data_IF_962459034238
#
_entry.id   IF_962459034238
#
_cell.length_a   1.000
_cell.length_b   1.000
_cell.length_c   1.000
_cell.angle_alpha   90.00
_cell.angle_beta   90.00
_cell.angle_gamma   90.00
#
_symmetry.space_group_name_H-M   'P 1'
#
loop_
_entity.id
_entity.type
_entity.pdbx_description
1 polymer ?
#
# COMPACT_ATOMS: atom_id res chain seq x y z
N UNK A 1 32.35 -4.28 -4.43
CA UNK A 1 32.09 -5.64 -3.82
C UNK A 1 30.85 -5.55 -4.25
N UNK A 2 30.38 -6.76 -5.31
CA UNK A 2 29.16 -6.71 -5.33
C UNK A 2 28.21 -7.67 -3.88
N UNK A 3 26.81 -7.17 -3.17
CA UNK A 3 26.01 -7.15 -2.55
C UNK A 3 24.85 -8.12 -2.74
N UNK A 4 24.91 -9.41 -2.14
CA UNK A 4 23.63 -10.35 -2.30
C UNK A 4 23.08 -10.82 -0.90
N UNK A 5 21.67 -10.60 -0.68
CA UNK A 5 21.29 -9.99 -0.11
C UNK A 5 19.37 -10.45 0.06
N UNK A 6 18.75 -10.67 1.49
CA UNK A 6 17.36 -10.92 1.04
C UNK A 6 16.54 -9.73 0.18
N UNK A 7 15.85 -10.64 -0.96
CA UNK A 7 14.89 -9.86 -1.83
C UNK A 7 14.08 -8.55 -1.67
N UNK A 8 14.37 -7.67 -2.38
CA UNK A 8 13.31 -6.46 -2.35
C UNK A 8 11.60 -7.00 -1.86
N UNK A 9 10.60 -6.49 -1.29
CA UNK A 9 9.05 -6.84 -1.12
C UNK A 9 8.52 -5.17 -1.69
N UNK A 10 7.60 -5.00 -1.90
CA UNK A 10 7.08 -4.03 -2.17
C UNK A 10 5.31 -4.61 -2.14
N UNK A 11 5.14 -4.69 -0.45
CA UNK A 11 3.61 -4.59 -0.25
C UNK A 11 1.87 -3.48 -0.55
N UNK A 12 3.02 -2.91 -1.22
CA UNK A 12 1.48 -1.73 -1.59
C UNK A 12 2.35 -1.10 -3.38
N UNK A 13 1.89 -1.68 -4.22
CA UNK A 13 1.56 -1.09 -5.66
C UNK A 13 0.46 -1.29 -6.25
N UNK A 14 0.29 -0.86 -7.60
CA UNK A 14 -1.10 -0.76 -8.77
C UNK A 14 -0.27 -0.95 -9.85
N UNK A 15 0.77 -1.95 -9.90
CA UNK A 15 1.60 -2.12 -10.78
C UNK A 15 0.78 -2.86 -11.82
N UNK A 16 -0.22 -4.05 -11.57
CA UNK A 16 -1.03 -4.63 -12.43
C UNK A 16 -1.80 -3.85 -13.23
N UNK A 17 -2.58 -3.12 -12.44
CA UNK A 17 -3.03 -2.06 -13.36
C UNK A 17 -3.14 -1.24 -14.19
N UNK A 18 -1.68 -0.63 -13.85
CA UNK A 18 -0.55 0.31 -15.08
C UNK A 18 -0.33 -0.31 -16.23
N UNK A 19 0.37 -2.23 -15.79
CA UNK A 19 0.93 -2.67 -16.49
C UNK A 19 -0.58 -2.92 -17.80
N UNK A 20 -1.96 -2.82 -17.39
CA UNK A 20 -3.13 -3.69 -18.09
C UNK A 20 -3.40 -2.00 -18.80
N UNK A 21 -2.62 -0.87 -18.40
CA UNK A 21 -2.62 0.25 -19.05
C UNK A 21 -4.06 0.60 -18.58
N UNK A 22 -4.82 0.66 -17.48
CA UNK A 22 -5.49 1.04 -16.96
C UNK A 22 -5.30 2.54 -15.88
N UNK A 23 -5.87 3.76 -16.47
CA UNK A 23 -5.62 4.79 -15.47
C UNK A 23 -6.43 5.63 -14.81
N UNK A 24 -6.30 6.01 -13.76
CA UNK A 24 -7.08 6.51 -12.77
C UNK A 24 -8.50 7.99 -13.69
N UNK A 25 -9.59 7.86 -13.27
CA UNK A 25 -10.58 9.29 -13.93
C UNK A 25 -9.77 10.44 -13.54
N UNK A 26 -8.64 10.95 -13.13
CA UNK A 26 -8.49 11.82 -12.65
C UNK A 26 -6.70 12.06 -13.30
N UNK A 27 -6.75 13.38 -13.33
CA UNK A 27 -5.09 13.63 -13.19
C UNK A 27 -3.88 13.29 -11.86
N UNK A 28 -3.57 12.60 -12.11
CA UNK A 28 -2.77 11.82 -10.63
C UNK A 28 -1.26 13.69 -9.87
N UNK A 29 -1.31 14.40 -10.97
CA UNK A 29 -0.17 15.35 -10.52
C UNK A 29 -1.15 16.56 -10.45
N UNK A 30 -1.90 16.70 -10.60
CA UNK A 30 -2.85 17.73 -10.32
C UNK A 30 -4.07 17.48 -9.04
N UNK A 31 -3.64 18.27 -7.70
CA UNK A 31 -4.41 18.50 -7.02
C UNK A 31 -5.61 18.53 -6.49
N UNK A 32 -6.21 19.32 -7.49
CA UNK A 32 -7.58 20.03 -7.79
C UNK A 32 -8.34 18.99 -8.28
N UNK A 33 -7.64 18.16 -9.53
CA UNK A 33 -8.49 17.20 -10.42
C UNK A 33 -9.26 16.06 -9.70
N UNK A 34 -8.01 15.59 -8.83
CA UNK A 34 -8.05 14.65 -7.31
C UNK A 34 -9.17 15.00 -6.33
N UNK A 35 -9.36 16.25 -6.26
CA UNK A 35 -9.86 16.71 -5.17
C UNK A 35 -11.31 16.79 -5.29
N UNK A 36 -11.64 16.80 -6.85
CA UNK A 36 -12.96 17.15 -7.55
C UNK A 36 -13.40 15.77 -7.39
N UNK A 37 -12.35 14.75 -7.99
CA UNK A 37 -13.23 13.19 -8.04
C UNK A 37 -13.53 12.66 -6.02
N UNK A 38 -12.47 12.93 -5.41
CA UNK A 38 -13.13 12.51 -3.93
C UNK A 38 -14.66 12.98 -3.89
N UNK A 39 -14.65 14.32 -3.72
CA UNK A 39 -15.43 15.40 -3.45
C UNK A 39 -16.90 14.38 -4.35
N UNK A 40 -16.52 13.97 -5.83
CA UNK A 40 -17.90 13.30 -6.15
C UNK A 40 -18.08 12.17 -5.97
N UNK A 41 -17.31 11.07 -5.25
CA UNK A 41 -17.13 9.74 -4.79
C UNK A 41 -17.83 10.34 -3.06
N UNK A 42 -17.75 11.18 -2.51
CA UNK A 42 -18.45 11.53 -1.18
C UNK A 42 -19.50 11.50 -1.37
N UNK A 43 -20.06 12.33 -2.76
CA UNK A 43 -21.35 12.90 -2.56
C UNK A 43 -22.28 11.71 -2.77
N UNK A 44 -21.96 10.68 -3.48
CA UNK A 44 -22.17 9.31 -4.07
C UNK A 44 -22.40 8.18 -2.83
N UNK A 45 -21.57 8.42 -1.50
CA UNK A 45 -21.20 7.30 -0.44
C UNK A 45 -20.75 6.59 -1.31
N UNK A 46 -19.21 6.60 -2.07
CA UNK A 46 -18.53 5.94 -2.92
C UNK A 46 -17.00 6.00 -1.75
N UNK A 47 -16.29 5.46 -2.65
CA UNK A 47 -14.67 5.38 -1.92
C UNK A 47 -14.16 4.80 -3.88
N UNK A 48 -13.07 5.24 -3.90
CA UNK A 48 -12.29 5.11 -4.91
C UNK A 48 -12.24 3.51 -5.19
N UNK A 49 -12.18 2.46 -4.39
CA UNK A 49 -12.62 1.32 -4.35
C UNK A 49 -13.54 0.58 -4.71
N UNK A 50 -14.40 1.58 -4.69
CA UNK A 50 -16.08 1.25 -5.39
C UNK A 50 -16.39 0.99 -7.03
N UNK A 51 -15.61 2.13 -7.18
CA UNK A 51 -15.24 2.47 -9.11
C UNK A 51 -14.61 1.26 -9.31
N UNK A 52 -14.92 0.62 -10.36
CA UNK A 52 -14.41 -0.64 -10.81
C UNK A 52 -15.06 -0.09 -12.44
N UNK A 53 -13.71 0.34 -13.00
CA UNK A 53 -13.49 0.29 -14.35
C UNK A 53 -13.80 -0.59 -15.80
N UNK A 54 -14.16 0.15 -16.54
CA UNK A 54 -13.75 -0.81 -17.52
C UNK A 54 -12.86 -2.05 -17.93
N UNK A 55 -13.66 -3.78 -18.07
CA UNK A 55 -12.13 -4.42 -18.26
C UNK A 55 -11.27 -4.02 -18.83
N UNK A 56 -9.82 -4.42 -18.34
CA UNK A 56 -8.49 -4.47 -19.30
C UNK A 56 -9.03 -4.89 -21.03
N UNK A 57 -8.26 -4.54 -21.94
CA UNK A 57 -8.74 -5.00 -22.92
C UNK A 57 -7.92 -6.01 -23.26
N UNK A 58 -8.66 -7.27 -23.52
CA UNK A 58 -8.22 -8.94 -23.75
C UNK A 58 -7.18 -9.64 -24.39
N UNK A 59 -6.65 -8.44 -25.51
CA UNK A 59 -5.69 -9.34 -26.52
C UNK A 59 -4.14 -8.61 -25.73
N UNK A 60 -4.01 -9.69 -25.57
CA UNK A 60 -2.39 -9.82 -24.62
C UNK A 60 -2.28 -9.22 -23.35
N UNK A 61 -3.39 -9.18 -22.31
CA UNK A 61 -3.39 -9.04 -20.77
C UNK A 61 -2.01 -9.66 -20.24
N UNK A 62 -1.98 -10.94 -20.52
CA UNK A 62 -1.04 -12.16 -19.63
C UNK A 62 0.63 -11.26 -20.21
N UNK A 63 0.21 -10.86 -21.67
CA UNK A 63 2.18 -10.30 -21.64
C UNK A 63 2.21 -9.03 -21.68
N UNK A 64 0.99 -7.90 -21.56
CA UNK A 64 1.38 -7.16 -20.72
C UNK A 64 1.20 -6.51 -19.07
N UNK A 65 0.75 -7.85 -18.57
CA UNK A 65 1.29 -8.20 -17.16
C UNK A 65 2.74 -8.70 -16.67
N UNK A 66 2.93 -9.62 -17.79
CA UNK A 66 4.53 -10.58 -17.37
C UNK A 66 5.41 -9.13 -17.68
N UNK A 67 5.17 -8.22 -19.06
CA UNK A 67 5.86 -7.08 -19.26
C UNK A 67 6.12 -6.03 -17.60
N UNK A 68 5.14 -5.84 -16.76
CA UNK A 68 5.27 -4.85 -15.96
C UNK A 68 5.66 -5.83 -14.82
N UNK A 69 5.18 -7.35 -14.77
CA UNK A 69 6.15 -7.90 -13.60
C UNK A 69 7.74 -8.00 -13.88
N UNK A 70 7.87 -8.19 -15.13
CA UNK A 70 9.24 -8.07 -15.41
C UNK A 70 9.93 -7.10 -15.39
N UNK A 71 9.45 -5.94 -15.29
CA UNK A 71 10.35 -4.51 -14.62
C UNK A 71 10.52 -4.89 -13.32
N UNK A 72 9.85 -4.86 -12.18
CA UNK A 72 9.90 -4.77 -11.20
C UNK A 72 10.64 -5.98 -10.63
N UNK A 73 10.64 -6.96 -11.66
CA UNK A 73 12.21 -8.07 -10.97
C UNK A 73 13.72 -7.46 -11.63
N UNK A 74 13.22 -6.44 -12.39
CA UNK A 74 14.86 -5.79 -12.68
C UNK A 74 14.73 -4.63 -12.28
N UNK A 75 14.23 -4.47 -11.16
CA UNK A 75 14.13 -3.20 -10.67
C UNK A 75 14.64 -3.66 -9.14
N UNK A 76 14.66 -4.96 -8.81
CA UNK A 76 15.25 -5.78 -7.33
C UNK A 76 14.08 -6.40 -6.98
N UNK A 77 13.16 -6.69 -7.27
CA UNK A 77 11.69 -6.64 -6.35
C UNK A 77 11.39 -8.37 -6.90
N UNK A 78 11.53 -8.87 -5.36
CA UNK A 78 11.42 -10.67 -5.77
C UNK A 78 9.74 -10.86 -5.34
N UNK A 79 8.58 -9.71 -4.65
CA UNK A 79 7.70 -9.75 -4.61
C UNK A 79 6.93 -8.48 -4.15
N UNK A 80 5.36 -8.98 -5.15
CA UNK A 80 4.51 -7.56 -4.92
C UNK A 80 3.06 -7.93 -4.50
N UNK A 81 2.48 -6.93 -4.04
CA UNK A 81 1.21 -6.49 -3.49
C UNK A 81 0.61 -5.56 -4.32
N UNK A 82 -0.69 -6.16 -5.25
CA UNK A 82 -0.96 -5.48 -6.30
C UNK A 82 -2.44 -5.01 -4.81
N UNK A 83 -2.41 -3.68 -4.77
CA UNK A 83 -3.17 -2.85 -3.21
C UNK A 83 -4.43 -2.69 -4.13
N UNK A 84 -5.08 -3.18 -4.73
CA UNK A 84 -6.76 -2.89 -4.86
C UNK A 84 -6.86 -3.49 -6.74
N UNK A 85 -6.83 -4.94 -6.30
CA UNK A 85 -7.46 -5.44 -7.93
C UNK A 85 -8.76 -5.14 -8.08
N UNK A 86 -9.15 -4.52 -9.81
CA UNK A 86 -9.96 -3.85 -9.69
C UNK A 86 -10.86 -4.49 -10.83
N UNK A 87 -10.53 -5.70 -11.75
CA UNK A 87 -10.95 -7.17 -12.42
C UNK A 87 -10.34 -8.38 -12.65
N UNK A 88 -11.30 -9.15 -12.45
CA UNK A 88 -11.20 -11.06 -12.13
C UNK A 88 -10.07 -11.03 -13.13
N UNK A 89 -10.12 -10.34 -14.60
CA UNK A 89 -9.31 -10.65 -15.73
C UNK A 89 -7.14 -10.90 -15.63
N UNK A 90 -7.54 -9.87 -14.27
CA UNK A 90 -5.80 -9.99 -13.98
C UNK A 90 -5.54 -11.37 -13.40
N UNK A 91 -6.50 -12.05 -12.28
CA UNK A 91 -6.27 -13.29 -11.65
C UNK A 91 -6.14 -13.92 -12.86
N UNK A 92 -6.89 -14.21 -13.79
CA UNK A 92 -7.27 -15.03 -14.62
C UNK A 92 -6.00 -15.29 -15.56
N UNK A 93 -5.77 -14.17 -16.10
CA UNK A 93 -3.88 -13.76 -16.98
C UNK A 93 -2.87 -14.14 -15.86
N UNK A 94 -3.09 -13.74 -14.32
CA UNK A 94 -1.55 -14.33 -13.48
C UNK A 94 -1.62 -15.65 -13.59
N UNK A 95 -2.78 -16.52 -13.45
CA UNK A 95 -2.74 -18.27 -13.42
C UNK A 95 -2.39 -18.55 -14.53
N UNK A 96 -2.47 -18.26 -15.98
CA UNK A 96 -1.40 -18.32 -17.01
C UNK A 96 -0.53 -18.09 -16.83
N UNK A 97 0.04 -16.95 -16.66
CA UNK A 97 1.58 -17.00 -16.04
C UNK A 97 2.14 -17.91 -15.41
N UNK A 98 1.68 -18.03 -14.46
CA UNK A 98 1.90 -18.97 -12.91
C UNK A 98 1.82 -20.37 -13.56
N UNK A 99 0.87 -20.50 -14.18
CA UNK A 99 0.98 -22.64 -14.37
C UNK A 99 1.63 -22.51 -16.18
N UNK A 100 2.39 -21.64 -16.68
CA UNK A 100 3.17 -21.37 -17.13
C UNK A 100 5.20 -21.78 -16.77
N UNK A 101 5.26 -21.02 -15.29
CA UNK A 101 6.36 -20.88 -14.62
C UNK A 101 6.76 -19.51 -14.78
N UNK A 102 6.14 -18.36 -15.51
CA UNK A 102 6.21 -17.85 -16.24
C UNK A 102 6.24 -16.48 -15.03
N UNK A 103 5.61 -16.08 -13.86
CA UNK A 103 5.84 -15.40 -13.18
C UNK A 103 7.60 -15.19 -12.55
N UNK A 104 7.75 -13.70 -13.27
CA UNK A 104 8.98 -13.50 -12.63
C UNK A 104 9.11 -13.22 -10.70
N UNK A 105 8.15 -12.34 -10.23
CA UNK A 105 8.12 -12.14 -9.27
C UNK A 105 6.84 -13.05 -8.03
N UNK A 106 6.93 -12.95 -7.25
CA UNK A 106 5.71 -13.56 -6.47
C UNK A 106 4.21 -12.25 -6.32
N UNK A 107 3.11 -12.56 -6.65
CA UNK A 107 2.20 -11.74 -6.60
C UNK A 107 0.93 -11.56 -5.52
N UNK A 108 1.09 -10.90 -4.63
CA UNK A 108 0.19 -11.21 -3.80
C UNK A 108 -0.97 -10.14 -4.32
N UNK A 109 -2.71 -10.21 -3.98
CA UNK A 109 -3.93 -9.71 -4.37
C UNK A 109 -4.19 -9.18 -3.40
N UNK A 110 -4.67 -8.03 -2.91
CA UNK A 110 -5.71 -7.21 -2.51
C UNK A 110 -6.74 -6.85 -3.05
N UNK A 111 -8.48 -7.56 -3.30
CA UNK A 111 -9.21 -7.63 -4.29
C UNK A 111 -9.77 -5.92 -3.83
N UNK A 112 -10.18 -4.90 -4.75
CA UNK A 112 -11.24 -3.68 -4.34
C UNK A 112 -11.95 -4.25 -3.89
N UNK A 113 -12.78 -3.24 -2.52
CA UNK A 113 -14.10 -3.33 -1.90
C UNK A 113 -15.29 -3.72 -2.81
N UNK A 114 -15.03 -2.62 -4.42
CA UNK A 114 -16.05 -3.19 -5.03
C UNK A 114 -16.52 -3.83 -5.90
N UNK A 115 -15.18 -5.06 -6.01
CA UNK A 115 -14.99 -6.18 -7.12
C UNK A 115 -15.26 -7.29 -5.82
N UNK A 116 -15.17 -6.99 -4.74
CA UNK A 116 -14.52 -8.27 -3.34
C UNK A 116 -15.96 -8.87 -3.95
N UNK A 117 -16.26 -10.54 -3.62
CA UNK A 117 -17.55 -11.48 -3.26
C UNK A 117 -16.71 -12.32 -2.04
N UNK A 118 -17.55 -12.00 -1.15
CA UNK A 118 -16.65 -12.93 -0.20
C UNK A 118 -17.11 -14.79 -0.51
N UNK A 119 -18.02 -15.27 -1.59
CA UNK A 119 -18.53 -16.15 -1.93
C UNK A 119 -17.68 -16.76 -3.33
N UNK A 120 -17.12 -15.34 -4.21
CA UNK A 120 -15.58 -15.74 -5.10
C UNK A 120 -14.75 -16.36 -4.82
N UNK A 121 -14.39 -15.33 -3.83
CA UNK A 121 -12.74 -15.69 -3.33
C UNK A 121 -12.27 -16.66 -3.08
N UNK A 122 -11.72 -17.40 -3.32
CA UNK A 122 -11.07 -18.55 -3.02
C UNK A 122 -8.87 -18.30 -2.87
N UNK A 123 -8.98 -18.75 -2.01
CA UNK A 123 -7.59 -19.42 -1.51
C UNK A 123 -7.09 -20.03 -3.12
N UNK A 124 -5.44 -19.45 -3.40
CA UNK A 124 -4.86 -19.90 -4.76
C UNK A 124 -4.02 -21.18 -4.43
N UNK A 125 -3.71 -21.53 -3.23
CA UNK A 125 -2.81 -22.35 -2.53
C UNK A 125 -1.48 -22.43 -3.28
N UNK A 126 -1.02 -21.48 -4.13
CA UNK A 126 0.27 -21.43 -4.42
C UNK A 126 1.36 -20.27 -3.71
N UNK A 127 2.22 -20.52 -3.14
CA UNK A 127 3.51 -19.17 -3.05
C UNK A 127 3.79 -18.46 -3.75
N UNK A 128 3.41 -18.80 -5.59
CA UNK A 128 4.03 -17.36 -5.92
C UNK A 128 2.66 -16.68 -6.80
N UNK A 129 1.46 -17.00 -6.59
CA UNK A 129 0.54 -16.22 -6.76
C UNK A 129 -0.92 -16.44 -5.64
N UNK A 130 -1.01 -15.09 -4.79
CA UNK A 130 -2.04 -15.60 -3.88
C UNK A 130 -3.15 -14.23 -3.47
N UNK A 131 -4.52 -14.33 -3.17
CA UNK A 131 -5.19 -13.84 -3.42
C UNK A 131 -5.04 -13.45 -1.47
N UNK A 132 -4.30 -12.47 -1.20
CA UNK A 132 -4.04 -11.76 0.57
C UNK A 132 -5.38 -11.98 1.11
N UNK A 133 -6.20 -10.50 0.48
CA UNK A 133 -7.58 -9.64 0.90
C UNK A 133 -8.18 -9.19 0.52
N UNK A 134 -8.91 -7.64 1.20
CA UNK A 134 -9.62 -7.00 0.73
C UNK A 134 -9.37 -5.51 1.04
N UNK A 135 -9.04 -4.77 -0.14
CA UNK A 135 -8.67 -3.43 0.12
C UNK A 135 -9.55 -2.34 0.09
N UNK A 136 -9.88 -1.64 1.46
CA UNK A 136 -10.92 -0.58 1.55
C UNK A 136 -10.03 0.52 1.43
N UNK A 137 -11.05 1.81 1.31
CA UNK A 137 -10.13 3.24 1.38
C UNK A 137 -11.30 4.11 2.43
N UNK A 138 -10.70 4.72 3.61
CA UNK A 138 -11.27 5.41 4.72
C UNK A 138 -11.49 6.85 4.05
N UNK A 139 -10.68 7.39 3.64
CA UNK A 139 -10.28 9.15 3.23
C UNK A 139 -9.79 9.44 2.10
N UNK A 140 -9.50 10.35 1.25
CA UNK A 140 -8.42 11.23 0.95
C UNK A 140 -7.17 11.15 0.63
N UNK A 141 -6.17 11.98 0.21
CA UNK A 141 -4.81 12.02 0.53
C UNK A 141 -4.79 13.76 0.66
N UNK A 142 -3.16 13.42 1.09
CA UNK A 142 -2.44 14.47 2.20
C UNK A 142 -2.56 15.76 0.98
N UNK A 143 -2.00 15.83 -0.12
CA UNK A 143 -1.60 16.49 -1.03
C UNK A 143 -3.11 17.69 -1.37
N UNK A 144 -4.12 16.92 -1.92
CA UNK A 144 -5.54 17.84 -2.38
C UNK A 144 -6.06 17.98 -0.96
N UNK A 145 -5.67 17.93 0.04
CA UNK A 145 -6.69 17.87 1.27
C UNK A 145 -7.74 17.14 1.55
N UNK A 146 -7.96 16.26 1.16
CA UNK A 146 -8.68 15.23 1.21
C UNK A 146 -8.71 14.42 2.03
N UNK A 147 -7.72 13.88 2.52
CA UNK A 147 -7.63 13.01 3.85
C UNK A 147 -8.24 13.31 4.99
N UNK A 148 -8.85 12.97 5.74
CA UNK A 148 -9.69 12.70 6.92
C UNK A 148 -8.58 13.32 8.47
N UNK A 149 -9.03 14.73 8.74
CA UNK A 149 -8.26 15.35 9.67
C UNK A 149 -9.47 15.60 11.13
N UNK A 150 -8.48 15.52 12.07
CA UNK A 150 -9.05 15.99 13.34
C UNK A 150 -9.76 17.44 13.32
N UNK A 151 -8.59 17.99 13.12
CA UNK A 151 -8.07 19.32 13.31
C UNK A 151 -8.18 20.14 11.55
N UNK A 152 -8.92 20.91 11.45
CA UNK A 152 -8.69 21.83 9.93
C UNK A 152 -7.19 21.71 9.26
N UNK A 153 -6.92 21.62 8.07
CA UNK A 153 -5.60 21.86 7.71
C UNK A 153 -4.98 23.55 7.92
N UNK A 154 -3.75 23.43 7.93
CA UNK A 154 -3.42 24.75 8.51
C UNK A 154 -3.33 25.98 7.25
N UNK A 155 -3.87 25.13 5.98
CA UNK A 155 -3.59 26.20 4.92
C UNK A 155 -4.88 26.32 4.25
N UNK A 156 -6.40 25.86 4.82
CA UNK A 156 -7.82 25.25 4.26
C UNK A 156 -8.72 25.24 5.57
N UNK A 157 -9.90 26.15 5.73
CA UNK A 157 -10.68 25.88 6.75
C UNK A 157 -11.52 24.51 6.32
N UNK A 158 -10.67 23.63 6.36
CA UNK A 158 -11.49 22.36 5.73
C UNK A 158 -10.62 21.17 6.91
N UNK A 159 -11.35 19.76 6.42
CA UNK A 159 -11.18 18.51 7.37
C UNK A 159 -10.88 17.55 6.79
N UNK A 160 -10.72 17.62 5.36
CA UNK A 160 -10.85 16.20 4.50
C UNK A 160 -12.12 15.53 4.52
N UNK A 161 -12.02 14.60 3.64
CA UNK A 161 -13.40 13.41 3.78
C UNK A 161 -13.00 12.45 4.06
N UNK A 162 -14.01 11.77 5.14
CA UNK A 162 -14.16 10.33 5.48
C UNK A 162 -15.10 9.42 4.94
N UNK A 163 -14.43 8.76 3.78
CA UNK A 163 -15.36 8.37 2.79
C UNK A 163 -16.09 7.13 3.47
N UNK A 164 -15.54 6.19 4.61
CA UNK A 164 -15.84 5.03 5.23
C UNK A 164 -15.89 5.66 7.38
N UNK A 165 -16.95 6.01 7.56
CA UNK A 165 -16.73 5.83 9.19
C UNK A 165 -16.72 3.65 9.96
N UNK A 166 -16.10 4.29 11.12
CA UNK A 166 -15.87 2.86 11.96
C UNK A 166 -17.20 1.87 11.66
N UNK A 167 -18.36 2.10 11.56
CA UNK A 167 -19.56 1.46 11.56
C UNK A 167 -19.66 0.75 10.19
N UNK A 168 -19.69 1.61 9.21
CA UNK A 168 -19.65 1.55 7.63
C UNK A 168 -18.38 0.51 7.05
N UNK A 169 -17.40 0.75 7.81
CA UNK A 169 -16.43 -0.02 7.45
C UNK A 169 -16.28 -1.31 7.99
N UNK A 170 -16.55 -1.62 9.40
CA UNK A 170 -17.13 -2.88 10.00
C UNK A 170 -18.12 -4.00 9.50
N UNK A 171 -18.94 -2.86 8.95
CA UNK A 171 -20.26 -3.74 8.30
C UNK A 171 -19.50 -4.42 7.01
N UNK A 172 -19.03 -3.57 6.52
CA UNK A 172 -18.43 -4.07 4.84
C UNK A 172 -17.66 -4.91 5.00
N UNK A 173 -16.47 -4.82 5.99
CA UNK A 173 -15.19 -5.41 6.15
C UNK A 173 -15.73 -6.88 6.75
N UNK A 174 -16.58 -7.33 7.54
CA UNK A 174 -16.95 -8.08 9.08
C UNK A 174 -17.18 -9.32 7.95
N UNK A 175 -17.73 -9.57 6.52
CA UNK A 175 -18.10 -10.66 5.58
C UNK A 175 -16.69 -11.30 5.40
N UNK A 176 -15.85 -10.56 4.87
CA UNK A 176 -14.38 -10.75 4.50
C UNK A 176 -13.60 -11.55 5.68
N UNK A 177 -13.62 -10.67 6.91
CA UNK A 177 -12.54 -11.10 7.87
C UNK A 177 -13.12 -12.44 8.43
N UNK A 178 -14.77 -12.57 8.67
CA UNK A 178 -15.42 -14.13 9.17
C UNK A 178 -14.92 -14.91 8.45
N UNK A 179 -14.07 -14.82 7.06
CA UNK A 179 -13.77 -16.36 6.02
C UNK A 179 -12.10 -16.05 6.04
N UNK A 180 -11.79 -15.45 7.31
CA UNK A 180 -10.15 -15.31 7.18
C UNK A 180 -9.51 -14.26 6.52
N UNK A 181 -10.11 -13.12 5.45
CA UNK A 181 -9.66 -12.62 4.62
C UNK A 181 -8.80 -11.39 5.08
N UNK A 182 -7.91 -11.32 4.84
CA UNK A 182 -6.76 -9.99 5.41
C UNK A 182 -7.94 -8.66 5.04
N UNK A 183 -8.11 -7.84 5.93
CA UNK A 183 -8.46 -6.33 5.96
C UNK A 183 -7.49 -5.49 5.50
N UNK A 184 -7.56 -4.86 4.77
CA UNK A 184 -6.33 -3.73 4.65
C UNK A 184 -7.24 -2.24 4.07
N UNK A 185 -6.43 -1.25 4.61
CA UNK A 185 -7.63 0.05 5.01
C UNK A 185 -6.47 1.33 4.55
N UNK A 186 -6.89 2.02 3.08
CA UNK A 186 -6.11 3.05 3.39
C UNK A 186 -6.76 4.36 4.24
N UNK A 187 -5.82 5.01 4.76
CA UNK A 187 -6.19 5.76 5.85
C UNK A 187 -4.77 7.12 6.03
N UNK A 188 -4.57 7.80 5.56
CA UNK A 188 -4.24 9.03 5.38
C UNK A 188 -4.24 10.09 6.96
N UNK A 189 -5.20 10.26 6.72
CA UNK A 189 -5.39 11.43 8.39
C UNK A 189 -5.64 10.80 9.75
N UNK A 190 -5.27 11.35 10.38
CA UNK A 190 -5.62 11.20 12.44
C UNK A 190 -7.01 10.84 12.36
N UNK A 191 -8.00 11.07 11.41
CA UNK A 191 -9.25 10.94 12.05
C UNK A 191 -9.78 9.51 11.00
N UNK A 192 -9.45 9.48 10.06
CA UNK A 192 -9.30 7.77 9.25
C UNK A 192 -8.91 6.93 10.01
N UNK A 193 -7.59 7.34 10.90
CA UNK A 193 -6.62 6.08 11.30
C UNK A 193 -7.60 5.69 12.46
N UNK A 194 -7.95 6.83 13.37
CA UNK A 194 -8.90 6.33 14.70
C UNK A 194 -10.21 5.44 14.02
N UNK A 195 -10.79 5.81 13.26
CA UNK A 195 -12.25 5.23 12.46
C UNK A 195 -11.69 3.90 12.05
N UNK A 196 -11.00 3.92 11.24
CA UNK A 196 -10.18 2.34 10.90
C UNK A 196 -10.03 1.71 12.06
N UNK A 197 -9.29 2.11 13.15
CA UNK A 197 -8.65 0.90 14.30
C UNK A 197 -10.76 0.91 15.13
N UNK A 198 -11.52 1.56 15.39
CA UNK A 198 -12.72 1.27 15.83
C UNK A 198 -13.20 0.46 15.14
N UNK A 199 -13.15 0.62 13.76
CA UNK A 199 -13.82 -0.67 13.23
C UNK A 199 -12.93 -2.12 13.14
N UNK A 200 -11.74 -2.08 13.38
CA UNK A 200 -11.16 -3.16 13.42
C UNK A 200 -11.02 -3.81 14.98
N UNK A 201 -10.80 -3.17 16.08
CA UNK A 201 -11.89 -3.21 17.27
C UNK A 201 -13.31 -4.04 17.16
N UNK A 202 -14.44 -3.06 16.44
CA UNK A 202 -15.13 -3.94 16.29
C UNK A 202 -15.40 -5.31 15.50
N UNK A 203 -14.80 -5.57 14.59
CA UNK A 203 -14.66 -6.75 14.01
C UNK A 203 -14.05 -7.50 14.70
N UNK A 204 -12.93 -7.55 15.59
CA UNK A 204 -11.78 -8.58 15.87
C UNK A 204 -11.77 -8.48 17.24
N UNK A 205 -12.02 -7.53 17.85
CA UNK A 205 -11.70 -7.76 19.25
C UNK A 205 -10.47 -8.13 19.95
N UNK A 206 -10.26 -8.94 20.67
CA UNK A 206 -8.83 -9.11 20.86
C UNK A 206 -8.22 -10.44 19.58
N UNK A 207 -9.14 -10.24 19.02
CA UNK A 207 -8.47 -11.44 17.63
C UNK A 207 -7.68 -10.73 17.13
N UNK A 208 -7.78 -8.98 17.25
CA UNK A 208 -7.23 -8.38 15.87
C UNK A 208 -5.65 -9.01 15.56
N UNK A 209 -4.89 -8.75 16.26
CA UNK A 209 -3.50 -9.19 16.42
C UNK A 209 -2.90 -10.36 15.65
N UNK A 210 -4.09 -11.01 15.94
CA UNK A 210 -4.06 -12.67 15.24
C UNK A 210 -4.47 -12.50 13.72
N UNK A 211 -5.50 -11.46 13.33
CA UNK A 211 -6.19 -10.76 11.65
C UNK A 211 -4.79 -10.25 11.34
N UNK A 212 -4.29 -9.72 12.12
CA UNK A 212 -2.94 -9.01 11.31
C UNK A 212 -3.87 -7.91 10.57
N UNK A 213 -4.97 -7.17 10.54
CA UNK A 213 -5.19 -6.13 9.67
C UNK A 213 -4.14 -5.02 8.94
N UNK A 214 -4.37 -4.33 8.01
CA UNK A 214 -3.36 -3.39 7.93
C UNK A 214 -4.24 -2.05 7.60
N UNK A 215 -3.32 -0.61 7.88
CA UNK A 215 -3.64 0.27 7.52
C UNK A 215 -2.64 0.81 6.86
N UNK A 216 -2.70 1.20 5.43
CA UNK A 216 -2.15 1.62 4.63
C UNK A 216 -2.01 3.02 4.70
N UNK A 217 -0.46 3.26 4.70
CA UNK A 217 -0.16 4.87 4.49
C UNK A 217 0.37 5.51 6.08
N UNK A 218 -0.83 5.43 6.75
CA UNK A 218 -0.42 5.59 7.94
C UNK A 218 0.64 7.42 8.34
N UNK A 219 0.22 8.33 7.55
CA UNK A 219 0.93 9.04 7.34
C UNK A 219 0.82 10.10 8.22
N UNK A 220 -0.36 10.24 8.92
CA UNK A 220 -0.28 12.00 9.82
C UNK A 220 -1.31 11.27 11.17
N UNK A 221 0.04 10.39 11.80
CA UNK A 221 0.04 10.07 13.32
C UNK A 221 -0.07 10.73 14.63
N UNK A 222 -1.30 10.60 15.67
CA UNK A 222 -1.29 10.57 16.54
C UNK A 222 -0.34 9.49 17.99
N UNK A 223 0.61 10.29 18.91
CA UNK A 223 1.12 9.16 19.33
C UNK A 223 0.29 8.19 20.19
N UNK A 224 -1.10 8.32 20.49
CA UNK A 224 -2.55 7.89 21.19
C UNK A 224 -2.74 6.66 20.23
N UNK A 225 -2.77 6.98 18.60
CA UNK A 225 -3.04 6.11 17.13
C UNK A 225 -1.91 5.16 17.25
N UNK A 226 -1.28 5.48 17.79
CA UNK A 226 0.67 4.87 17.68
C UNK A 226 0.30 3.56 18.58
N UNK A 227 0.28 4.01 19.61
CA UNK A 227 -0.25 2.96 21.13
C UNK A 227 -0.99 1.92 20.58
N UNK A 228 -2.63 2.71 20.15
CA UNK A 228 -3.45 1.90 19.95
C UNK A 228 -3.21 0.83 18.57
N UNK A 229 -2.15 1.18 17.79
CA UNK A 229 -2.19 0.63 16.68
C UNK A 229 -1.34 -0.76 17.21
N UNK A 230 -0.38 -0.61 18.26
CA UNK A 230 0.97 -1.38 19.14
C UNK A 230 -0.52 -2.47 19.91
N UNK A 231 -1.35 -2.02 20.68
CA UNK A 231 -1.85 -2.77 21.53
C UNK A 231 -2.72 -3.77 20.71
N UNK A 232 -3.56 -3.84 19.32
CA UNK A 232 -4.38 -4.36 18.70
C UNK A 232 -3.45 -5.12 17.70
N UNK A 233 -2.11 -4.83 17.71
CA UNK A 233 -1.41 -5.59 16.44
C UNK A 233 -1.40 -5.50 14.90
N UNK A 234 -2.18 -3.85 14.80
CA UNK A 234 -2.47 -3.27 13.64
C UNK A 234 -0.66 -3.13 12.34
N UNK A 235 -0.84 -4.04 11.44
CA UNK A 235 0.10 -3.57 10.46
C UNK A 235 0.02 -2.35 9.83
N UNK A 236 1.15 -1.42 9.74
CA UNK A 236 1.20 -0.40 9.46
C UNK A 236 1.99 -0.44 7.86
N UNK A 237 1.33 -0.49 6.88
CA UNK A 237 1.85 -0.14 5.07
C UNK A 237 2.29 0.82 4.92
N UNK A 238 3.55 1.42 4.79
CA UNK A 238 4.46 2.39 4.65
C UNK A 238 4.58 2.83 3.41
N UNK A 239 5.10 4.30 2.65
CA UNK A 239 6.08 4.53 1.98
C UNK A 239 7.26 5.61 1.68
N UNK A 240 7.96 4.72 2.08
CA UNK A 240 9.25 5.28 2.22
C UNK A 240 9.46 6.77 1.45
N UNK A 241 9.33 6.77 0.18
CA UNK A 241 9.27 7.74 -1.00
C UNK A 241 8.34 8.39 -0.71
N UNK A 242 7.41 8.29 0.03
CA UNK A 242 6.42 9.97 0.36
C UNK A 242 6.94 10.78 1.23
N UNK A 243 7.77 10.53 2.18
CA UNK A 243 8.36 11.46 3.07
C UNK A 243 9.18 13.48 2.70
N UNK A 244 9.69 11.95 1.51
CA UNK A 244 10.44 13.58 1.02
C UNK A 244 9.61 13.96 -0.48
N UNK A 245 8.59 13.39 -1.24
CA UNK A 245 8.45 13.92 -2.40
C UNK A 245 6.72 14.87 -1.65
N UNK A 246 6.55 14.84 -0.54
CA UNK A 246 5.32 15.51 0.27
C UNK A 246 5.59 15.97 0.70
N UNK A 247 6.96 16.54 1.50
CA UNK A 247 7.64 17.25 2.83
C UNK A 247 6.83 18.81 2.87
N UNK A 248 7.34 19.43 1.40
CA UNK A 248 6.66 21.29 1.23
C UNK A 248 5.15 20.97 1.12
N UNK A 249 4.36 20.05 0.83
CA UNK A 249 2.73 19.84 0.68
C UNK A 249 2.59 19.76 1.78
N UNK A 250 3.18 18.66 2.80
CA UNK A 250 2.46 17.99 4.38
C UNK A 250 2.91 19.34 5.20
N UNK A 251 4.21 19.93 5.16
CA UNK A 251 4.19 21.06 5.84
C UNK A 251 3.25 22.43 6.18
N UNK A 252 2.80 22.73 4.74
CA UNK A 252 1.84 23.64 4.50
C UNK A 252 0.42 23.39 5.22
N UNK A 253 0.04 22.01 4.91
CA UNK A 253 -1.28 21.81 5.29
C UNK A 253 -1.53 21.24 6.69
N UNK A 254 -0.62 20.82 7.49
CA UNK A 254 -0.27 20.30 8.50
C UNK A 254 0.19 21.09 9.79
N UNK A 255 1.27 22.33 9.20
CA UNK A 255 2.07 23.01 9.96
C UNK A 255 2.73 22.61 11.26
N UNK A 256 3.77 22.99 11.51
CA UNK A 256 4.60 22.47 12.77
C UNK A 256 4.29 21.69 13.19
N UNK A 257 3.23 21.82 14.60
CA UNK A 257 3.13 20.75 15.38
C UNK A 257 3.14 19.07 14.99
N UNK A 258 1.69 19.42 13.76
CA UNK A 258 1.79 18.25 12.86
C UNK A 258 2.55 17.42 11.99
N UNK A 259 3.24 18.15 11.88
CA UNK A 259 4.55 17.65 11.05
C UNK A 259 5.64 16.93 12.06
N UNK A 260 5.73 16.90 13.22
CA UNK A 260 6.16 16.46 14.12
C UNK A 260 5.95 14.57 14.10
N UNK A 261 5.07 15.21 13.56
CA UNK A 261 4.35 13.26 14.44
C UNK A 261 4.02 12.46 12.22
N UNK A 262 3.98 13.46 11.66
CA UNK A 262 3.80 12.72 9.67
C UNK A 262 4.66 12.20 9.56
N UNK A 263 4.99 11.33 8.96
CA UNK A 263 5.85 10.35 8.28
C UNK A 263 7.09 10.17 9.11
N UNK A 264 6.92 10.43 10.74
CA UNK A 264 7.33 9.88 11.82
C UNK A 264 7.44 8.10 12.05
N UNK A 265 8.13 7.41 11.38
CA UNK A 265 7.93 5.79 11.56
C UNK A 265 8.85 5.54 12.72
N UNK A 266 10.01 6.13 13.31
CA UNK A 266 10.12 5.70 14.68
C UNK A 266 9.66 5.79 15.45
N UNK A 267 8.07 6.55 15.54
CA UNK A 267 7.32 6.43 16.56
C UNK A 267 6.27 4.57 16.57
N UNK A 268 6.23 4.57 15.23
CA UNK A 268 5.49 3.00 15.02
C UNK A 268 6.54 1.71 15.62
N UNK A 269 7.49 2.08 14.98
CA UNK A 269 8.72 1.13 15.41
C UNK A 269 8.94 0.91 16.75
N UNK A 270 9.26 2.38 17.80
CA UNK A 270 9.05 2.32 19.00
C UNK A 270 8.38 2.13 20.03
N UNK A 271 7.07 1.73 19.88
CA UNK A 271 5.62 1.56 20.23
C UNK A 271 5.74 0.13 20.16
N UNK A 272 6.11 -0.71 19.08
CA UNK A 272 6.22 -2.20 18.66
C UNK A 272 5.04 -2.21 17.89
N UNK A 273 4.94 -1.80 16.88
CA UNK A 273 4.19 -1.48 15.55
C UNK A 273 4.68 -2.27 14.49
N UNK A 274 4.13 -3.53 14.23
CA UNK A 274 4.24 -4.15 12.93
C UNK A 274 4.10 -3.61 11.65
N UNK A 275 5.40 -3.19 11.01
CA UNK A 275 5.54 -2.22 9.98
C UNK A 275 6.45 -3.00 8.63
N UNK A 276 5.31 -2.84 7.43
CA UNK A 276 5.67 -3.30 6.27
C UNK A 276 5.99 -2.33 5.35
N UNK A 277 6.48 -2.31 3.98
CA UNK A 277 6.59 -1.17 3.11
C UNK A 277 6.30 -1.25 1.55
N UNK A 278 5.80 -0.19 1.16
CA UNK A 278 5.30 -0.02 -0.54
C UNK A 278 5.57 0.68 -1.30
N UNK A 279 5.82 0.99 -2.53
CA UNK A 279 6.18 2.39 -3.21
C UNK A 279 5.11 2.94 -3.58
N UNK A 280 3.35 2.52 -3.34
CA UNK A 280 2.48 3.09 -4.16
C UNK A 280 2.16 2.82 -5.48
N UNK A 281 3.26 2.26 -6.32
CA UNK A 281 3.38 2.91 -7.82
C UNK A 281 2.31 3.15 -8.91
N UNK A 282 1.74 3.89 -9.09
CA UNK A 282 2.79 4.59 -9.99
C UNK A 282 3.10 6.36 -9.44
N UNK A 283 2.51 6.36 -7.96
CA UNK A 283 2.36 7.97 -7.46
C UNK A 283 4.03 7.44 -6.56
N UNK A 284 4.55 6.67 -6.32
CA UNK A 284 6.09 6.30 -6.34
C UNK A 284 6.60 6.05 -7.16
N UNK A 285 8.19 5.31 -7.05
CA UNK A 285 9.11 5.02 -8.31
C UNK A 285 8.92 3.21 -7.38
N UNK A 286 9.01 2.35 -8.48
CA UNK A 286 9.05 0.91 -8.51
C UNK A 286 10.16 0.36 -8.12
N UNK A 287 11.11 1.43 -8.38
CA UNK A 287 12.68 1.01 -7.93
C UNK A 287 12.61 1.30 -6.40
N UNK A 288 12.85 0.40 -5.35
CA UNK A 288 12.96 0.19 -3.80
C UNK A 288 14.36 1.00 -3.61
N UNK A 289 15.31 1.32 -4.19
CA UNK A 289 16.40 1.89 -3.92
C UNK A 289 16.53 3.51 -3.26
N UNK A 290 15.89 4.41 -4.10
CA UNK A 290 15.80 5.49 -3.87
C UNK A 290 14.69 5.91 -2.08
N UNK A 291 13.67 4.91 -2.25
CA UNK A 291 12.87 4.33 -0.72
C UNK A 291 13.69 3.48 0.70
N UNK A 292 14.39 2.63 0.34
CA UNK A 292 15.59 2.44 0.98
C UNK A 292 16.57 3.23 1.81
N UNK A 293 17.25 4.28 1.10
CA UNK A 293 17.66 5.58 1.88
C UNK A 293 16.81 6.47 2.35
N UNK A 294 15.66 6.64 1.68
CA UNK A 294 15.11 7.50 2.39
C UNK A 294 14.71 6.55 4.31
N UNK A 295 13.99 5.55 4.05
CA UNK A 295 13.79 4.91 5.20
C UNK A 295 14.91 4.97 6.14
N UNK A 296 16.21 4.07 5.40
CA UNK A 296 17.66 4.23 6.09
C UNK A 296 17.65 5.44 7.14
N UNK A 297 17.53 6.96 6.49
CA UNK A 297 17.56 8.23 7.25
C UNK A 297 16.62 8.39 8.29
N UNK A 298 15.39 7.87 8.40
CA UNK A 298 14.54 7.94 9.46
C UNK A 298 14.80 6.84 10.44
N UNK A 299 14.98 5.82 10.12
CA UNK A 299 14.80 4.15 11.20
C UNK A 299 16.45 3.80 11.33
N UNK A 300 16.96 4.19 10.20
CA UNK A 300 18.61 3.62 10.10
C UNK A 300 18.42 2.56 9.49
N UNK A 301 20.18 2.47 8.54
CA UNK A 301 20.25 1.30 7.73
C UNK A 301 19.36 -0.08 7.98
N UNK A 302 20.06 -0.77 9.21
CA UNK A 302 20.13 -2.30 9.27
C UNK A 302 18.50 -2.52 9.35
N UNK A 303 17.63 -1.47 9.72
CA UNK A 303 16.03 -1.28 10.27
C UNK A 303 15.38 -0.99 9.10
N UNK A 304 15.43 -0.33 7.92
CA UNK A 304 15.10 -0.03 6.67
C UNK A 304 15.45 -0.98 5.60
N UNK A 305 16.63 -1.73 5.58
CA UNK A 305 16.83 -3.41 4.99
C UNK A 305 16.29 -4.55 5.36
N UNK A 306 15.65 -4.16 6.67
CA UNK A 306 14.75 -5.79 7.29
C UNK A 306 13.28 -5.09 6.89
N UNK A 307 12.77 -4.09 6.99
CA UNK A 307 11.64 -3.70 6.75
C UNK A 307 11.51 -3.48 4.71
N UNK A 308 12.31 -3.89 4.07
CA UNK A 308 12.09 -3.89 2.74
C UNK A 308 12.57 -5.01 2.09
N UNK A 309 12.58 -6.15 2.70
CA UNK A 309 13.06 -7.20 1.89
C UNK A 309 13.07 -8.25 2.93
N UNK A 310 12.81 -9.48 2.00
CA UNK A 310 12.41 -10.46 2.80
C UNK A 310 13.28 -12.09 2.02
N UNK A 311 14.12 -12.66 3.25
CA UNK A 311 14.65 -13.83 3.03
C UNK A 311 14.22 -15.40 1.58
N UNK A 312 12.84 -15.07 2.51
CA UNK A 312 11.49 -16.00 2.00
C UNK A 312 11.35 -15.90 1.01
N UNK A 313 10.56 -14.96 0.38
CA UNK A 313 10.43 -14.40 -0.66
C UNK A 313 11.73 -14.54 -2.03
N UNK A 314 12.63 -14.47 -1.37
CA UNK A 314 13.73 -14.44 -2.45
C UNK A 314 15.16 -14.03 -2.21
N UNK A 315 16.25 -13.63 -3.44
CA UNK A 315 17.49 -13.30 -3.33
C UNK A 315 17.65 -11.72 -4.11
N UNK A 316 18.25 -11.34 -3.91
CA UNK A 316 18.53 -9.74 -4.81
C UNK A 316 20.08 -9.64 -4.99
N UNK A 317 20.97 -9.81 -6.37
CA UNK A 317 22.23 -9.19 -6.05
C UNK A 317 22.56 -7.68 -6.93
N UNK A 318 23.09 -7.27 -6.20
CA UNK A 318 23.17 -5.90 -6.46
C UNK A 318 24.90 -5.36 -7.10
N UNK A 319 25.13 -4.64 -7.31
CA UNK A 319 26.92 -3.90 -8.25
C UNK A 319 28.10 -3.31 -6.65
N UNK A 320 26.91 -3.16 -5.79
CA UNK A 320 27.61 -3.30 -4.64
C UNK A 320 26.52 -2.81 -3.88
N UNK A 321 26.54 -2.18 -2.07
CA UNK A 321 25.96 -2.46 -1.12
C UNK A 321 25.01 -1.29 -1.72
N UNK A 322 23.86 -1.23 -1.33
CA UNK A 322 22.30 -0.48 -1.47
C UNK A 322 22.64 0.72 -0.38
N UNK A 323 23.84 0.78 0.90
CA UNK A 323 22.97 1.39 1.43
C UNK A 323 24.63 2.49 1.83
N UNK A 324 25.74 2.13 0.65
CA UNK A 324 26.85 2.70 1.02
C UNK A 324 27.19 4.12 -0.22
N UNK A 325 26.47 3.44 -1.64
CA UNK A 325 26.52 4.66 -2.70
C UNK A 325 25.64 4.18 -3.99
N UNK A 326 24.77 5.78 -4.46
CA UNK A 326 23.53 4.64 -5.14
C UNK A 326 24.27 5.56 -6.59
N UNK A 327 25.39 6.03 -6.57
CA UNK A 327 25.75 6.99 -8.00
C UNK A 327 25.81 6.14 -9.32
N UNK A 328 26.32 4.32 -8.98
CA UNK A 328 25.72 3.68 -10.44
C UNK A 328 25.36 2.69 -9.91
N UNK A 329 24.80 1.88 -9.04
CA UNK A 329 23.90 1.06 -8.46
C UNK A 329 22.99 0.19 -8.96
N UNK A 330 23.55 -0.65 -9.97
CA UNK A 330 22.70 -2.03 -10.34
C UNK A 330 22.33 -3.03 -9.84
N UNK A 331 21.19 -3.57 -10.51
CA UNK A 331 20.48 -5.22 -10.02
C UNK A 331 21.23 -5.86 -10.99
N UNK A 332 22.25 -6.74 -10.98
CA UNK A 332 22.88 -7.56 -11.40
C UNK A 332 21.72 -9.32 -12.09
N UNK A 333 21.19 -9.56 -10.57
CA UNK A 333 19.86 -10.48 -10.59
C UNK A 333 19.23 -10.52 -9.43
N UNK A 334 18.15 -10.84 -9.99
CA UNK A 334 16.84 -11.16 -8.75
C UNK A 334 16.35 -12.61 -9.01
N UNK A 335 16.14 -13.20 -8.17
CA UNK A 335 15.63 -14.41 -7.96
C UNK A 335 14.79 -14.80 -6.65
N UNK A 336 13.34 -14.80 -7.28
CA UNK A 336 12.33 -15.30 -6.23
C UNK A 336 12.34 -16.56 -6.18
N UNK A 337 11.56 -16.71 -4.66
CA UNK A 337 11.82 -17.74 -4.29
C UNK A 337 10.76 -19.21 -4.91
#
# INVERSE_FOLDING_TARGET
>A
MSWEGPGFVDHHTHLLRVAAGDRPPYDVSDPESIRIYHRSLATRELTPMDVVGPPPPQEDLAASLYAGLKEANNAGLVQITEAGMTDWAYLDALRVLRDRGDLPVRVRILVASGLADAKRMHREGDERLEIEGVKFYADGWLGPRTCAMHAEFNDEEDRGLLFLDALTLARRAEPFALRGWRIATHAIGDRAIEAVLDAYDNIYGADCAAAAPRIEHAQVLDPRLVTRMAEMGVVACIQPGFAHADEDTARRGLGATRMEHAYNWNLLLEAGVPVITGSDYPIDRLDPIPGLQRLADIVGPDAALRLMTDADAGTTLLSHDPLEDLADLQVLETRPA
#
